data_IF_165443423729
#
_entry.id   IF_165443423729
#
_cell.length_a   1.000
_cell.length_b   1.000
_cell.length_c   1.000
_cell.angle_alpha   90.00
_cell.angle_beta   90.00
_cell.angle_gamma   90.00
#
_symmetry.space_group_name_H-M   'P 1'
#
loop_
_entity.id
_entity.type
_entity.pdbx_description
1 polymer ?
#
# COMPACT_ATOMS: atom_id res chain seq x y z
N UNK A 1 -2.45 21.13 9.38
CA UNK A 1 -1.99 21.12 7.93
C UNK A 1 -1.69 21.73 6.91
N UNK A 2 -0.74 20.94 5.79
CA UNK A 2 -0.27 22.07 4.82
C UNK A 2 -1.81 22.83 4.04
N UNK A 3 -1.29 24.39 3.61
CA UNK A 3 -2.58 24.89 3.12
C UNK A 3 -3.56 24.41 1.76
N UNK A 4 -2.57 23.38 1.30
CA UNK A 4 -3.21 22.94 -0.03
C UNK A 4 -3.58 22.00 -0.07
N UNK A 5 -3.36 20.80 1.26
CA UNK A 5 -4.21 19.36 1.59
C UNK A 5 -5.40 20.05 2.20
N UNK A 6 -5.64 20.86 2.85
CA UNK A 6 -6.94 21.86 3.36
C UNK A 6 -7.88 21.98 1.95
N UNK A 7 -6.81 22.66 1.43
CA UNK A 7 -7.77 23.42 -0.13
C UNK A 7 -8.42 21.75 -0.54
N UNK A 8 -7.92 20.77 -0.47
CA UNK A 8 -7.74 19.44 -1.73
C UNK A 8 -9.79 18.64 -0.93
N UNK A 9 -9.24 18.68 0.88
CA UNK A 9 -10.55 18.49 1.23
C UNK A 9 -11.38 19.27 1.34
N UNK A 10 -12.10 20.60 1.26
CA UNK A 10 -12.61 21.46 0.86
C UNK A 10 -13.33 21.41 -0.21
N UNK A 11 -12.37 21.47 -1.55
CA UNK A 11 -12.93 20.81 -2.70
C UNK A 11 -13.32 19.57 -3.12
N UNK A 12 -13.40 18.56 -2.35
CA UNK A 12 -13.60 17.44 -2.32
C UNK A 12 -15.06 17.24 -1.61
N UNK A 13 -15.10 18.01 -0.32
CA UNK A 13 -16.40 18.25 0.26
C UNK A 13 -17.43 19.28 -0.59
N UNK A 14 -17.01 19.63 -1.46
CA UNK A 14 -17.38 20.79 -1.96
C UNK A 14 -18.07 19.64 -3.64
N UNK A 15 -17.10 18.72 -3.99
CA UNK A 15 -17.78 18.05 -5.13
C UNK A 15 -19.22 17.34 -4.89
N UNK A 16 -18.41 16.49 -3.37
CA UNK A 16 -19.72 15.37 -2.59
C UNK A 16 -21.20 16.09 -2.39
N UNK A 17 -21.23 17.71 -2.45
CA UNK A 17 -21.98 17.98 -2.05
C UNK A 17 -22.65 18.97 -3.11
N UNK A 18 -22.37 19.38 -4.61
CA UNK A 18 -22.87 19.79 -5.48
C UNK A 18 -22.71 18.92 -6.91
N UNK A 19 -22.11 18.05 -7.02
CA UNK A 19 -21.85 16.62 -7.69
C UNK A 19 -22.36 15.78 -7.98
N UNK A 20 -23.18 15.41 -8.59
CA UNK A 20 -24.18 14.36 -8.67
C UNK A 20 -23.36 13.15 -8.79
N UNK A 21 -21.89 12.87 -9.77
CA UNK A 21 -21.86 11.97 -9.49
C UNK A 21 -20.79 11.71 -8.58
N UNK A 22 -20.08 12.71 -7.76
CA UNK A 22 -19.58 12.60 -6.58
C UNK A 22 -20.66 11.55 -5.57
N UNK A 23 -21.78 12.29 -5.63
CA UNK A 23 -22.78 11.99 -4.53
C UNK A 23 -23.20 10.50 -4.32
N UNK A 24 -23.43 10.52 -5.80
CA UNK A 24 -23.89 8.75 -5.79
C UNK A 24 -22.61 8.01 -5.71
N UNK A 25 -21.21 8.15 -5.10
CA UNK A 25 -20.26 7.30 -5.27
C UNK A 25 -20.54 6.32 -3.90
N UNK A 26 -19.94 5.57 -3.43
CA UNK A 26 -20.02 4.37 -2.49
C UNK A 26 -18.24 4.31 -2.10
N UNK A 27 -18.22 3.67 -1.06
CA UNK A 27 -16.28 2.75 -1.08
C UNK A 27 -16.68 1.75 -2.20
N UNK A 28 -17.84 0.78 -2.27
CA UNK A 28 -17.64 -0.22 -3.40
C UNK A 28 -17.69 0.23 -4.83
N UNK A 29 -18.45 1.42 -5.17
CA UNK A 29 -17.90 1.63 -6.57
C UNK A 29 -16.61 2.39 -6.65
N UNK A 30 -16.02 2.79 -5.54
CA UNK A 30 -14.96 3.42 -5.63
C UNK A 30 -13.93 2.19 -5.61
N UNK A 31 -13.67 1.20 -5.66
CA UNK A 31 -12.63 0.50 -5.31
C UNK A 31 -11.73 -0.27 -6.63
N UNK A 32 -12.49 -0.18 -7.70
CA UNK A 32 -11.87 0.03 -8.95
C UNK A 32 -10.44 0.56 -9.20
N UNK A 33 -11.16 2.05 -8.83
CA UNK A 33 -9.83 3.52 -9.23
C UNK A 33 -8.86 3.18 -8.48
N UNK A 34 -9.24 3.19 -6.91
CA UNK A 34 -7.99 2.76 -5.66
C UNK A 34 -7.05 1.60 -6.24
N UNK A 35 -7.39 0.60 -7.39
CA UNK A 35 -6.25 -0.66 -7.89
C UNK A 35 -5.97 -0.06 -9.25
N UNK A 36 -6.83 1.00 -10.16
CA UNK A 36 -6.09 1.56 -10.92
C UNK A 36 -5.07 2.41 -10.92
N UNK A 37 -5.43 3.85 -10.25
CA UNK A 37 -4.37 4.64 -9.24
C UNK A 37 -3.23 4.06 -8.93
N UNK A 38 -3.38 3.05 -8.24
CA UNK A 38 -1.88 2.19 -7.41
C UNK A 38 -1.12 1.62 -8.31
N UNK A 39 -1.90 1.53 -9.87
CA UNK A 39 -1.28 0.40 -10.92
C UNK A 39 -0.58 1.85 -11.45
N UNK A 40 -1.24 2.66 -11.92
CA UNK A 40 -0.56 3.62 -12.99
C UNK A 40 0.96 4.45 -11.96
N UNK A 41 0.03 4.48 -10.57
CA UNK A 41 1.74 5.22 -9.71
C UNK A 41 2.90 3.95 -10.08
N UNK A 42 2.45 2.86 -9.79
CA UNK A 42 3.30 1.68 -10.06
C UNK A 42 4.24 1.61 -11.43
N UNK A 43 3.29 1.92 -12.59
CA UNK A 43 4.22 2.28 -13.68
C UNK A 43 4.62 3.38 -13.94
N UNK A 44 4.75 4.18 -13.37
CA UNK A 44 4.87 5.57 -13.16
C UNK A 44 6.61 5.63 -12.68
N UNK A 45 6.45 4.86 -11.83
CA UNK A 45 7.72 4.22 -10.36
C UNK A 45 8.48 3.41 -11.78
N UNK A 46 8.16 2.25 -12.50
CA UNK A 46 8.37 1.72 -13.43
C UNK A 46 9.61 2.56 -13.96
N UNK A 47 9.03 3.12 -14.92
CA UNK A 47 9.42 4.28 -15.89
C UNK A 47 10.31 5.09 -15.54
N UNK A 48 10.31 5.47 -14.02
CA UNK A 48 10.80 6.77 -13.52
C UNK A 48 10.78 7.97 -14.30
N UNK A 49 9.24 8.31 -14.65
CA UNK A 49 8.38 9.79 -15.01
C UNK A 49 7.97 10.19 -13.94
N UNK A 50 9.11 10.59 -13.82
CA UNK A 50 9.18 11.87 -12.26
C UNK A 50 7.59 12.89 -12.44
N UNK A 51 7.27 13.32 -14.01
CA UNK A 51 6.22 13.72 -14.11
C UNK A 51 4.68 13.32 -13.95
N UNK A 52 4.57 12.28 -14.36
CA UNK A 52 3.06 11.00 -14.32
C UNK A 52 3.28 10.91 -12.71
N UNK A 53 4.44 10.56 -12.20
CA UNK A 53 4.30 10.04 -10.87
C UNK A 53 3.59 10.85 -9.89
N UNK A 54 3.91 12.25 -9.99
CA UNK A 54 3.24 13.62 -9.39
C UNK A 54 1.88 13.46 -9.73
N UNK A 55 1.79 13.22 -10.95
CA UNK A 55 -0.01 12.91 -11.09
C UNK A 55 -0.76 11.84 -10.63
N UNK A 56 -0.60 10.93 -10.55
CA UNK A 56 -0.58 9.24 -10.11
C UNK A 56 -0.48 9.61 -8.18
N UNK A 57 0.51 9.97 -7.85
CA UNK A 57 0.07 10.21 -6.41
C UNK A 57 -0.91 11.01 -6.01
N UNK A 58 -1.01 11.92 -7.01
CA UNK A 58 -2.40 13.60 -6.87
C UNK A 58 -3.26 12.26 -7.12
N UNK A 59 -3.94 11.75 -7.67
CA UNK A 59 -4.82 10.69 -7.96
C UNK A 59 -5.07 9.54 -6.56
N UNK A 60 -4.42 8.82 -6.20
CA UNK A 60 -4.02 8.10 -5.36
C UNK A 60 -4.41 9.24 -4.28
N UNK A 61 -3.99 9.83 -3.81
CA UNK A 61 -4.49 10.86 -2.79
C UNK A 61 -5.63 11.48 -2.61
N UNK A 62 -6.42 11.55 -4.25
CA UNK A 62 -7.84 11.62 -4.23
C UNK A 62 -8.50 10.55 -3.87
N UNK A 63 -8.33 9.80 -4.07
CA UNK A 63 -8.99 8.13 -3.65
C UNK A 63 -9.20 7.96 -1.77
N UNK A 64 -7.95 8.88 -1.48
CA UNK A 64 -7.90 8.51 0.44
C UNK A 64 -8.91 9.77 0.52
N UNK A 65 -9.31 11.07 0.14
CA UNK A 65 -9.63 12.41 0.76
C UNK A 65 -11.37 11.95 -0.14
N UNK A 66 -11.56 11.19 -1.26
CA UNK A 66 -13.15 10.55 -1.49
C UNK A 66 -13.69 10.01 -0.66
N UNK A 67 -12.92 8.81 -0.34
CA UNK A 67 -13.47 7.95 1.16
C UNK A 67 -13.54 8.96 2.79
N UNK A 68 -12.95 9.45 2.70
CA UNK A 68 -13.04 10.26 4.01
C UNK A 68 -14.00 11.04 4.15
N UNK A 69 -14.28 11.94 2.51
CA UNK A 69 -15.40 12.65 2.33
C UNK A 69 -17.08 11.57 2.37
N UNK A 70 -16.98 10.21 1.73
CA UNK A 70 -18.18 9.45 1.59
C UNK A 70 -18.13 9.19 3.29
N UNK A 71 -17.69 9.11 4.09
CA UNK A 71 -17.33 8.67 5.72
C UNK A 71 -18.14 9.65 6.56
N UNK A 72 -17.39 10.86 6.04
CA UNK A 72 -18.12 12.30 6.51
C UNK A 72 -19.35 12.47 5.96
N UNK A 73 -19.98 12.30 5.04
CA UNK A 73 -20.95 12.50 4.89
C UNK A 73 -22.59 11.58 4.97
N UNK A 74 -22.09 10.51 5.18
CA UNK A 74 -22.87 9.08 5.28
C UNK A 74 -22.85 9.08 6.81
N UNK A 75 -22.28 9.91 8.14
CA UNK A 75 -22.22 9.73 9.22
C UNK A 75 -21.51 8.30 10.09
N UNK A 76 -20.30 7.54 8.97
CA UNK A 76 -19.66 6.69 9.67
C UNK A 76 -18.70 7.18 10.88
N UNK A 77 -18.61 8.50 11.25
CA UNK A 77 -17.92 8.97 12.15
C UNK A 77 -16.51 8.67 12.29
N UNK A 78 -15.86 9.20 11.08
CA UNK A 78 -14.90 9.81 10.84
C UNK A 78 -14.26 10.07 10.06
N UNK A 79 -13.83 11.01 9.80
CA UNK A 79 -12.89 11.94 8.94
C UNK A 79 -11.51 12.14 7.92
N UNK A 80 -10.86 12.73 6.96
CA UNK A 80 -9.78 13.00 6.47
C UNK A 80 -8.87 13.07 7.76
N UNK A 81 -9.30 13.79 8.81
CA UNK A 81 -8.23 14.22 10.05
C UNK A 81 -7.86 12.83 11.06
N UNK A 82 -9.11 12.45 10.95
CA UNK A 82 -8.98 10.99 11.42
C UNK A 82 -7.94 10.18 10.96
N UNK A 83 -8.00 9.78 9.82
CA UNK A 83 -7.36 9.00 9.26
C UNK A 83 -5.38 9.64 8.73
N UNK A 84 -5.59 10.68 8.37
CA UNK A 84 -4.34 11.53 8.75
C UNK A 84 -3.12 11.18 10.51
N UNK A 85 -4.29 11.80 11.15
CA UNK A 85 -3.67 11.41 12.65
C UNK A 85 -3.33 9.74 13.11
N UNK A 86 -4.32 8.91 12.72
CA UNK A 86 -4.08 7.32 12.43
C UNK A 86 -2.56 7.23 12.21
N UNK A 87 -2.64 7.39 10.66
CA UNK A 87 -1.21 7.06 10.02
C UNK A 87 0.11 7.75 10.76
N UNK A 88 0.15 8.79 10.97
CA UNK A 88 0.54 9.90 11.64
C UNK A 88 1.81 9.43 12.93
N UNK A 89 0.54 9.30 13.76
CA UNK A 89 0.74 8.27 15.51
C UNK A 89 1.61 6.95 15.08
N UNK A 90 0.90 6.12 13.85
CA UNK A 90 1.16 4.69 13.42
C UNK A 90 2.93 5.30 12.99
N UNK A 91 3.02 6.07 12.34
CA UNK A 91 4.75 6.33 11.85
C UNK A 91 5.41 7.20 13.25
N UNK A 92 4.76 7.54 13.89
CA UNK A 92 5.82 7.96 14.83
C UNK A 92 5.80 6.51 15.75
N UNK A 93 5.10 5.90 16.20
CA UNK A 93 5.23 4.77 16.83
C UNK A 93 5.83 3.41 16.27
N UNK A 94 6.37 3.88 15.29
CA UNK A 94 6.52 2.50 14.64
C UNK A 94 8.32 2.98 14.47
N UNK A 95 8.48 4.38 14.36
CA UNK A 95 10.08 4.85 14.61
C UNK A 95 10.61 5.22 15.67
N UNK A 96 10.48 4.49 16.96
CA UNK A 96 11.18 5.13 17.96
C UNK A 96 12.53 5.47 17.88
N UNK A 97 13.47 5.30 16.78
CA UNK A 97 14.86 5.62 16.57
C UNK A 97 14.62 6.80 15.75
N UNK A 98 13.65 7.75 15.55
CA UNK A 98 13.53 8.98 15.11
C UNK A 98 13.08 9.88 16.07
N UNK A 99 11.67 8.94 16.77
CA UNK A 99 10.53 10.13 17.41
C UNK A 99 10.88 9.36 18.96
N UNK A 100 11.93 8.69 19.22
CA UNK A 100 12.21 8.87 20.60
C UNK A 100 13.89 7.69 21.18
N UNK A 101 13.57 7.03 21.96
CA UNK A 101 14.88 6.94 22.32
C UNK A 101 15.73 5.19 21.94
N UNK A 102 15.63 4.96 21.14
CA UNK A 102 15.93 3.48 20.76
C UNK A 102 17.15 3.85 19.63
N UNK A 103 18.39 3.21 20.24
CA UNK A 103 19.15 3.36 18.63
C UNK A 103 19.44 2.51 17.66
N UNK A 104 19.72 2.61 16.55
CA UNK A 104 19.87 1.72 15.28
C UNK A 104 20.80 1.85 14.02
N UNK A 105 21.66 0.98 14.11
CA UNK A 105 22.82 1.31 13.32
C UNK A 105 22.62 0.84 11.86
N UNK A 106 21.75 0.77 11.22
CA UNK A 106 21.42 0.06 10.06
C UNK A 106 19.98 -0.28 9.58
N UNK A 107 19.91 -0.30 8.51
CA UNK A 107 18.47 -0.40 7.67
C UNK A 107 17.49 -1.83 8.08
N UNK A 108 18.79 -2.86 8.45
CA UNK A 108 17.99 -3.94 8.71
C UNK A 108 17.44 -3.73 9.90
N UNK A 109 18.24 -3.10 10.76
CA UNK A 109 17.65 -2.69 12.58
C UNK A 109 16.16 -2.02 12.80
N UNK A 110 16.46 -1.38 11.38
CA UNK A 110 15.06 -0.28 11.35
C UNK A 110 13.85 -1.10 10.91
N UNK A 111 14.49 -2.61 9.67
CA UNK A 111 13.12 -3.13 9.59
C UNK A 111 12.77 -3.95 10.46
N UNK A 112 13.81 -4.82 11.40
CA UNK A 112 13.54 -5.78 12.57
C UNK A 112 12.81 -4.86 13.42
N UNK A 113 13.22 -3.86 13.32
CA UNK A 113 12.14 -2.83 14.81
C UNK A 113 10.66 -2.61 14.51
N UNK A 114 10.73 -2.47 13.42
CA UNK A 114 9.58 -1.97 12.48
C UNK A 114 8.55 -3.09 12.40
N UNK A 115 8.92 -4.10 12.11
CA UNK A 115 8.06 -5.48 12.38
C UNK A 115 7.60 -6.32 13.57
N UNK A 116 8.76 -5.85 14.35
CA UNK A 116 8.29 -6.11 15.86
C UNK A 116 7.09 -5.04 16.43
N UNK A 117 7.52 -3.93 16.27
CA UNK A 117 6.51 -3.08 17.16
C UNK A 117 5.11 -3.52 15.89
N UNK A 118 4.82 -3.69 14.75
CA UNK A 118 3.87 -4.22 13.85
C UNK A 118 2.91 -5.26 14.34
N UNK A 119 3.61 -6.18 15.09
CA UNK A 119 3.30 -8.26 15.79
C UNK A 119 2.68 -7.43 16.89
N UNK A 120 3.49 -6.50 17.76
CA UNK A 120 2.66 -6.23 19.19
C UNK A 120 1.27 -5.84 18.54
N UNK A 121 0.59 -5.22 17.56
CA UNK A 121 -0.88 -4.73 17.25
C UNK A 121 -1.66 -5.76 16.54
N UNK A 122 -0.97 -6.88 16.12
CA UNK A 122 -1.68 -7.57 15.43
C UNK A 122 -1.63 -9.36 15.78
N UNK A 123 -2.76 -9.58 16.53
CA UNK A 123 -2.55 -10.80 16.91
C UNK A 123 -3.11 -11.89 16.04
N UNK A 124 -2.03 -12.58 14.57
CA UNK A 124 -2.46 -13.07 14.06
C UNK A 124 -2.17 -14.28 14.28
N UNK A 125 -3.64 -15.00 13.73
CA UNK A 125 -3.45 -16.30 14.47
C UNK A 125 -3.32 -17.42 12.95
N UNK A 126 -3.33 -17.00 11.90
CA UNK A 126 -2.82 -17.17 10.28
C UNK A 126 -1.87 -16.68 9.46
N UNK A 127 -0.56 -17.11 8.86
CA UNK A 127 -0.14 -16.54 7.93
C UNK A 127 -0.36 -16.02 6.94
N UNK A 128 -1.62 -16.18 6.33
CA UNK A 128 -2.49 -15.57 5.42
C UNK A 128 -3.85 -14.49 5.88
N UNK A 129 -3.38 -14.68 7.09
CA UNK A 129 -4.65 -13.66 7.65
C UNK A 129 -4.46 -12.22 7.70
N UNK A 130 -5.12 -11.40 6.94
CA UNK A 130 -5.15 -9.85 6.51
C UNK A 130 -4.57 -9.81 5.08
N UNK A 131 -4.05 -10.96 4.28
CA UNK A 131 -3.65 -10.47 2.57
C UNK A 131 -4.81 -10.77 2.13
N UNK A 132 -4.88 -9.79 1.33
CA UNK A 132 -5.99 -9.55 0.49
C UNK A 132 -6.19 -10.62 -0.64
N UNK A 133 -7.33 -11.15 -1.15
CA UNK A 133 -7.32 -12.54 -1.99
C UNK A 133 -7.18 -11.88 -3.31
N UNK A 134 -7.72 -10.60 -3.80
CA UNK A 134 -7.05 -9.92 -4.87
C UNK A 134 -6.03 -9.35 -5.18
N UNK A 135 -4.92 -9.50 -4.29
CA UNK A 135 -3.96 -9.07 -4.17
C UNK A 135 -3.26 -9.87 -5.35
N UNK A 136 -1.94 -9.68 -6.24
CA UNK A 136 -1.40 -10.05 -6.91
C UNK A 136 -0.94 -11.50 -6.64
N UNK A 137 -0.62 -12.60 -7.06
CA UNK A 137 -0.19 -14.09 -6.92
C UNK A 137 1.35 -13.49 -6.21
N UNK A 138 2.50 -12.82 -6.76
CA UNK A 138 3.99 -12.49 -6.62
C UNK A 138 4.01 -11.95 -5.32
N UNK A 139 3.21 -10.55 -4.81
CA UNK A 139 2.88 -9.68 -3.78
C UNK A 139 1.96 -10.51 -2.84
N UNK A 140 0.83 -12.08 -3.16
CA UNK A 140 0.38 -12.68 -1.54
C UNK A 140 1.61 -13.65 -1.42
N UNK A 141 2.73 -13.85 -2.39
CA UNK A 141 3.47 -15.31 -2.23
C UNK A 141 4.91 -14.23 -1.04
N UNK A 142 4.69 -13.14 -1.88
CA UNK A 142 6.40 -12.45 -1.01
C UNK A 142 5.71 -12.52 -0.13
N UNK A 143 4.51 -11.77 0.46
CA UNK A 143 4.02 -11.44 2.01
C UNK A 143 3.79 -12.66 2.47
N UNK A 144 3.53 -13.96 2.27
CA UNK A 144 3.87 -15.38 3.09
C UNK A 144 4.45 -15.79 3.07
N UNK A 145 5.95 -15.47 2.33
CA UNK A 145 7.04 -16.01 2.91
C UNK A 145 7.86 -15.26 3.63
N UNK A 146 7.24 -13.83 3.58
CA UNK A 146 7.40 -13.11 5.02
C UNK A 146 7.05 -13.04 6.60
N UNK A 147 6.21 -14.03 6.19
CA UNK A 147 5.61 -14.97 7.68
C UNK A 147 5.83 -15.69 8.10
N UNK A 148 6.07 -16.51 6.92
CA UNK A 148 6.74 -18.21 6.78
C UNK A 148 8.55 -18.71 7.21
N UNK A 149 8.80 -18.92 8.49
CA UNK A 149 10.36 -18.62 8.50
C UNK A 149 10.24 -20.56 8.32
N UNK A 150 10.23 -20.54 6.99
CA UNK A 150 10.69 -22.61 6.87
C UNK A 150 10.68 -22.76 5.16
N UNK A 151 11.76 -23.25 4.61
CA UNK A 151 11.40 -23.96 3.15
C UNK A 151 10.41 -24.11 2.08
N UNK A 152 10.37 -23.35 0.96
CA UNK A 152 9.33 -23.68 0.37
C UNK A 152 9.41 -25.21 -0.18
N UNK A 153 8.77 -26.14 0.57
CA UNK A 153 7.95 -27.39 0.17
C UNK A 153 7.70 -27.96 -1.11
N UNK A 154 7.51 -29.06 -1.62
CA UNK A 154 6.86 -29.72 -2.50
C UNK A 154 7.42 -29.89 -3.66
N UNK A 155 6.77 -30.38 -4.81
CA UNK A 155 7.16 -30.53 -6.51
C UNK A 155 6.48 -30.08 -7.35
N UNK A 156 6.84 -29.67 -8.24
CA UNK A 156 5.61 -28.88 -9.35
C UNK A 156 6.21 -27.37 -9.61
N UNK A 157 5.48 -27.18 -10.25
CA UNK A 157 5.16 -25.64 -11.31
C UNK A 157 4.91 -24.24 -10.35
N UNK A 158 3.85 -24.83 -9.17
CA UNK A 158 3.73 -24.04 -8.22
C UNK A 158 4.50 -23.94 -6.97
N UNK A 159 5.21 -24.55 -6.92
CA UNK A 159 6.12 -24.70 -5.65
C UNK A 159 7.87 -23.65 -6.18
N UNK A 160 7.97 -24.27 -7.65
CA UNK A 160 9.18 -23.60 -8.53
C UNK A 160 8.68 -22.14 -8.58
N UNK A 161 7.47 -21.79 -9.10
CA UNK A 161 7.17 -20.44 -8.74
C UNK A 161 7.75 -19.80 -7.72
N UNK A 162 6.91 -20.32 -6.42
CA UNK A 162 7.25 -19.57 -5.03
C UNK A 162 8.71 -19.81 -4.74
N UNK A 163 9.54 -20.47 -4.89
CA UNK A 163 11.42 -20.74 -4.87
C UNK A 163 11.69 -19.28 -5.78
N UNK A 164 10.97 -19.20 -6.67
CA UNK A 164 11.65 -18.24 -7.63
C UNK A 164 11.13 -16.50 -6.82
N UNK A 165 10.25 -16.50 -6.50
CA UNK A 165 9.58 -15.54 -5.14
C UNK A 165 10.46 -15.19 -3.75
N UNK A 166 10.98 -16.87 -3.11
CA UNK A 166 11.92 -16.53 -2.52
C UNK A 166 13.43 -16.25 -2.80
N UNK A 167 13.77 -16.34 -3.68
CA UNK A 167 15.04 -15.73 -4.38
C UNK A 167 14.85 -14.47 -4.40
N UNK A 168 14.24 -13.96 -5.01
CA UNK A 168 13.92 -12.33 -5.36
C UNK A 168 13.98 -11.75 -4.19
N UNK A 169 12.82 -12.35 -2.92
CA UNK A 169 13.18 -11.62 -1.96
C UNK A 169 14.33 -11.95 -0.96
N UNK A 170 15.46 -12.69 -1.25
CA UNK A 170 16.70 -12.85 -0.47
C UNK A 170 17.34 -11.74 -1.31
N UNK A 171 17.03 -11.59 -2.38
CA UNK A 171 17.82 -10.55 -3.40
C UNK A 171 17.38 -9.17 -2.89
N UNK A 172 16.83 -8.93 -2.05
CA UNK A 172 15.93 -7.60 -1.64
C UNK A 172 15.08 -6.83 -3.27
N UNK A 173 14.69 -7.84 -3.94
CA UNK A 173 13.90 -8.01 -4.88
C UNK A 173 12.37 -7.64 -4.85
N UNK A 174 11.23 -7.00 -5.83
CA UNK A 174 10.24 -7.09 -5.76
C UNK A 174 10.19 -8.17 -6.83
N UNK A 175 9.43 -9.59 -6.61
CA UNK A 175 9.29 -10.56 -7.46
C UNK A 175 8.25 -9.51 -8.54
N UNK A 176 7.02 -8.97 -8.16
CA UNK A 176 5.65 -8.31 -8.97
C UNK A 176 6.23 -7.48 -9.64
N UNK A 177 7.25 -6.71 -9.83
CA UNK A 177 7.79 -5.81 -10.13
C UNK A 177 8.96 -6.33 -11.39
N UNK A 178 9.49 -7.15 -10.74
CA UNK A 178 10.83 -7.76 -11.74
C UNK A 178 10.00 -8.44 -12.88
N UNK A 179 8.82 -9.42 -12.39
CA UNK A 179 7.95 -10.24 -13.16
C UNK A 179 7.09 -9.27 -14.40
N UNK A 180 6.71 -7.94 -13.97
CA UNK A 180 6.59 -7.06 -15.34
C UNK A 180 7.31 -6.22 -15.84
N UNK A 181 8.33 -5.88 -15.54
CA UNK A 181 9.38 -5.70 -15.98
C UNK A 181 10.06 -6.26 -17.41
N UNK A 182 10.50 -7.67 -16.82
CA UNK A 182 10.56 -8.97 -17.71
C UNK A 182 9.52 -8.81 -18.98
N UNK A 183 8.30 -8.79 -18.72
CA UNK A 183 7.06 -9.28 -19.46
C UNK A 183 7.05 -7.97 -20.32
N UNK A 184 6.99 -6.78 -20.06
CA UNK A 184 7.61 -5.71 -20.66
C UNK A 184 8.32 -5.27 -21.98
N UNK A 185 9.85 -5.78 -21.68
CA UNK A 185 10.95 -6.20 -22.39
C UNK A 185 11.10 -7.16 -23.59
N UNK A 186 10.12 -8.34 -23.02
CA UNK A 186 9.77 -9.60 -23.73
C UNK A 186 9.30 -9.02 -25.13
N UNK A 187 7.48 -8.27 -24.75
CA UNK A 187 7.07 -7.83 -25.64
C UNK A 187 7.33 -6.72 -26.31
N UNK A 188 8.57 -5.77 -25.96
CA UNK A 188 9.37 -4.84 -26.98
C UNK A 188 10.02 -5.29 -27.92
N UNK A 189 10.51 -6.43 -27.71
CA UNK A 189 11.57 -7.40 -28.32
C UNK A 189 11.18 -8.19 -29.28
#
# INVERSE_FOLDING_TARGET
MSREFDRLVEVMRRLRAECPWTHEQTHASLRRYVIEEAYETAEAIDLADSGHLREELGDLLMQVVIHAAIAESDDEGWTTDDVVREIADKLVHRNPHVFGDVTVTSAAEVDANWQRLKAERKQRTHPTEGIPADLPALMAADKVLGRVDRPVEGDGLGADLLRLVEKARAAGLDPEAELRRATRRHADG
#
